data_IF_806747143929
#
_entry.id   IF_806747143929
#
_cell.length_a   1.000
_cell.length_b   1.000
_cell.length_c   1.000
_cell.angle_alpha   90.00
_cell.angle_beta   90.00
_cell.angle_gamma   90.00
#
_symmetry.space_group_name_H-M   'P 1'
#
loop_
_entity.id
_entity.type
_entity.pdbx_description
1 polymer ?
#
# COMPACT_ATOMS: atom_id res chain seq x y z
N UNK A 1 -10.81 -18.01 21.62
CA UNK A 1 -12.39 -17.76 21.82
C UNK A 1 -13.09 -17.17 20.44
N UNK A 2 -13.55 -17.93 20.10
CA UNK A 2 -14.63 -17.65 18.69
C UNK A 2 -15.97 -17.52 18.77
N UNK A 3 -16.40 -16.62 18.68
CA UNK A 3 -18.31 -16.12 18.76
C UNK A 3 -18.49 -16.64 16.86
N UNK A 4 -19.34 -17.70 17.41
CA UNK A 4 -19.90 -17.70 16.34
C UNK A 4 -21.72 -16.67 16.16
N UNK A 5 -21.79 -16.44 15.15
CA UNK A 5 -22.63 -15.46 14.56
C UNK A 5 -23.91 -16.09 14.29
N UNK A 6 -25.46 -16.57 15.18
CA UNK A 6 -25.93 -17.46 14.58
C UNK A 6 -27.15 -16.64 14.13
N UNK A 7 -27.49 -16.75 12.53
CA UNK A 7 -28.43 -16.44 11.57
C UNK A 7 -29.52 -17.05 12.00
N UNK A 8 -30.95 -16.34 11.95
CA UNK A 8 -31.89 -16.78 12.77
C UNK A 8 -32.27 -16.67 10.79
N UNK A 9 -33.03 -17.94 10.72
CA UNK A 9 -34.31 -18.36 9.61
C UNK A 9 -35.63 -18.14 10.07
N UNK A 10 -36.36 -17.06 9.51
CA UNK A 10 -37.71 -16.94 9.92
C UNK A 10 -38.17 -18.09 8.52
N UNK A 11 -38.91 -19.15 8.79
CA UNK A 11 -40.13 -19.21 7.68
C UNK A 11 -41.19 -18.81 7.63
N UNK A 12 -41.43 -18.06 6.32
CA UNK A 12 -43.05 -18.25 5.90
C UNK A 12 -43.56 -18.87 5.48
N UNK A 13 -44.98 -19.27 5.69
CA UNK A 13 -45.77 -20.59 5.00
C UNK A 13 -46.26 -20.21 3.39
N UNK A 14 -46.13 -21.14 2.88
CA UNK A 14 -46.68 -20.77 1.64
C UNK A 14 -48.72 -20.97 1.33
N UNK A 15 -48.87 -20.12 0.80
CA UNK A 15 -50.78 -20.38 0.04
C UNK A 15 -50.70 -20.57 -1.15
N UNK A 16 -51.05 -21.46 -1.55
CA UNK A 16 -51.35 -21.60 -2.75
C UNK A 16 -52.27 -20.77 -3.64
N UNK A 17 -53.01 -20.65 -4.65
CA UNK A 17 -53.41 -19.96 -5.62
C UNK A 17 -53.06 -19.94 -6.93
N UNK A 18 -53.94 -20.87 -7.56
CA UNK A 18 -53.96 -20.40 -8.84
C UNK A 18 -54.27 -19.45 -10.06
N UNK A 19 -53.49 -19.31 -10.93
CA UNK A 19 -54.63 -18.87 -12.02
C UNK A 19 -53.62 -18.46 -13.17
N UNK A 20 -53.42 -18.74 -14.61
CA UNK A 20 -53.48 -18.25 -15.98
C UNK A 20 -52.01 -17.70 -16.59
N UNK A 21 -51.65 -19.25 -17.63
CA UNK A 21 -50.48 -18.28 -18.16
C UNK A 21 -50.97 -17.15 -19.24
N UNK A 22 -50.45 -16.37 -19.23
CA UNK A 22 -49.76 -15.37 -20.82
C UNK A 22 -48.39 -16.06 -20.74
N UNK A 23 -48.22 -16.17 -21.90
CA UNK A 23 -46.68 -16.17 -22.82
C UNK A 23 -46.61 -14.78 -22.84
N UNK A 24 -45.43 -14.13 -22.83
CA UNK A 24 -44.13 -12.88 -23.00
C UNK A 24 -43.40 -13.33 -22.97
N UNK A 25 -42.65 -13.20 -23.96
CA UNK A 25 -41.00 -13.21 -24.16
C UNK A 25 -40.35 -12.44 -23.18
N UNK A 26 -39.63 -12.92 -22.13
CA UNK A 26 -38.98 -12.17 -21.29
C UNK A 26 -37.07 -11.95 -21.92
N UNK A 27 -37.26 -11.05 -22.70
CA UNK A 27 -35.73 -10.79 -23.15
C UNK A 27 -34.47 -10.65 -21.94
N UNK A 28 -33.78 -12.08 -21.38
CA UNK A 28 -33.07 -11.95 -20.88
C UNK A 28 -32.21 -10.85 -21.17
N UNK A 29 -31.98 -9.98 -20.49
CA UNK A 29 -31.25 -8.93 -19.93
C UNK A 29 -30.29 -9.71 -19.49
N UNK A 30 -28.78 -10.79 -20.04
CA UNK A 30 -27.81 -11.18 -19.57
C UNK A 30 -27.11 -9.75 -18.16
N UNK A 31 -27.20 -9.76 -17.14
CA UNK A 31 -26.68 -8.70 -16.53
C UNK A 31 -25.27 -10.02 -16.61
N UNK A 32 -24.53 -9.65 -17.34
CA UNK A 32 -22.89 -9.95 -17.07
C UNK A 32 -22.10 -9.23 -16.02
N UNK A 33 -22.68 -10.65 -14.61
CA UNK A 33 -22.24 -10.58 -13.56
C UNK A 33 -20.66 -11.09 -14.21
N UNK A 34 -19.51 -10.37 -14.03
CA UNK A 34 -18.32 -10.64 -14.41
C UNK A 34 -17.63 -11.53 -13.78
N UNK A 35 -18.10 -13.03 -13.77
CA UNK A 35 -17.21 -13.86 -13.14
C UNK A 35 -15.66 -13.92 -13.43
N UNK A 36 -14.77 -13.61 -12.08
CA UNK A 36 -13.67 -13.97 -12.11
C UNK A 36 -13.56 -14.96 -12.73
N UNK A 37 -12.62 -14.95 -14.48
CA UNK A 37 -12.49 -16.03 -14.90
C UNK A 37 -10.94 -16.42 -14.69
N UNK A 38 -10.70 -17.65 -13.56
CA UNK A 38 -9.65 -17.88 -12.98
C UNK A 38 -8.93 -18.52 -14.37
N UNK A 39 -7.76 -17.78 -14.57
CA UNK A 39 -6.98 -17.39 -16.24
C UNK A 39 -7.16 -16.20 -16.97
N UNK A 40 -7.51 -15.19 -16.49
CA UNK A 40 -7.46 -13.55 -17.03
C UNK A 40 -5.51 -12.99 -17.78
N UNK A 41 -5.25 -14.16 -18.21
CA UNK A 41 -3.63 -13.77 -18.54
C UNK A 41 -3.63 -12.25 -19.45
N UNK A 42 -3.13 -11.58 -18.54
CA UNK A 42 -2.73 -10.07 -19.31
C UNK A 42 -1.90 -10.67 -20.47
N UNK A 43 -2.11 -10.37 -21.11
CA UNK A 43 -1.15 -10.26 -22.31
C UNK A 43 -0.30 -8.90 -22.40
N UNK A 44 1.17 -9.49 -22.64
CA UNK A 44 2.41 -8.18 -22.63
C UNK A 44 2.57 -8.25 -24.02
N UNK A 45 2.01 -7.37 -24.90
CA UNK A 45 2.53 -7.26 -26.49
C UNK A 45 3.48 -6.09 -26.94
N UNK A 46 3.89 -5.76 -28.15
CA UNK A 46 4.64 -4.91 -28.50
C UNK A 46 3.60 -3.31 -28.30
N UNK A 47 4.82 -2.62 -27.60
CA UNK A 47 4.10 -1.42 -27.81
C UNK A 47 3.41 -0.56 -29.46
N UNK A 48 2.39 -0.34 -29.61
CA UNK A 48 2.15 0.13 -31.46
C UNK A 48 2.34 1.83 -31.67
N UNK A 49 2.01 1.50 -32.68
CA UNK A 49 1.97 3.15 -32.84
C UNK A 49 0.89 4.15 -31.68
N UNK A 50 -0.44 3.42 -32.07
CA UNK A 50 -1.39 4.46 -31.60
C UNK A 50 -1.17 3.95 -30.03
N UNK A 51 -0.97 3.57 -29.08
CA UNK A 51 -0.23 3.17 -27.98
C UNK A 51 0.84 4.11 -27.71
N UNK A 52 2.13 4.39 -28.83
CA UNK A 52 3.22 5.25 -28.55
C UNK A 52 2.70 6.67 -28.70
N UNK A 53 1.52 7.11 -29.58
CA UNK A 53 0.61 8.21 -29.91
C UNK A 53 0.23 8.95 -28.34
N UNK A 54 -0.85 7.74 -27.91
CA UNK A 54 -1.56 8.07 -26.72
C UNK A 54 -0.65 8.04 -26.07
N UNK A 55 0.19 7.59 -25.32
CA UNK A 55 1.09 8.24 -24.45
C UNK A 55 2.45 8.54 -24.30
N UNK A 56 2.93 9.09 -25.25
CA UNK A 56 3.64 10.16 -25.85
C UNK A 56 4.89 9.24 -25.64
N UNK A 57 5.46 7.88 -25.96
CA UNK A 57 5.93 6.61 -25.36
C UNK A 57 7.40 7.28 -26.48
N UNK A 58 8.33 7.22 -26.42
CA UNK A 58 9.85 6.53 -27.18
C UNK A 58 9.89 5.08 -27.38
N UNK A 59 9.22 4.80 -28.20
CA UNK A 59 9.67 3.59 -29.07
C UNK A 59 10.81 3.28 -29.27
N UNK A 60 12.22 3.39 -29.18
CA UNK A 60 13.06 3.25 -28.86
C UNK A 60 13.30 2.61 -27.54
N UNK A 61 12.85 2.98 -26.61
CA UNK A 61 13.28 2.29 -25.11
C UNK A 61 11.84 1.73 -25.24
N UNK A 62 10.70 2.10 -24.77
CA UNK A 62 9.42 1.48 -24.46
C UNK A 62 8.53 0.34 -25.48
N UNK A 63 9.11 -0.85 -25.36
CA UNK A 63 8.96 -1.93 -26.35
C UNK A 63 7.86 -3.27 -26.14
N UNK A 64 7.47 -3.01 -24.80
CA UNK A 64 6.53 -4.00 -24.44
C UNK A 64 5.52 -2.99 -23.57
N UNK A 65 4.34 -3.26 -24.06
CA UNK A 65 2.77 -2.89 -23.35
C UNK A 65 1.71 -3.48 -23.08
N UNK A 66 0.89 -3.56 -21.59
CA UNK A 66 -0.43 -4.30 -21.22
C UNK A 66 -1.20 -2.99 -20.43
N UNK A 67 -2.03 -2.77 -21.36
CA UNK A 67 -3.57 -2.22 -21.29
C UNK A 67 -4.63 -2.96 -20.43
N UNK A 68 -4.53 -2.29 -18.80
CA UNK A 68 -5.36 -2.78 -17.18
C UNK A 68 -6.51 -1.76 -16.67
N UNK A 69 -7.86 -2.15 -17.25
CA UNK A 69 -8.12 -1.06 -16.38
C UNK A 69 -8.28 0.63 -16.78
N UNK A 70 -7.94 0.88 -18.24
CA UNK A 70 -7.69 1.67 -18.57
C UNK A 70 -6.33 2.47 -18.14
N UNK A 71 -5.43 1.87 -17.04
CA UNK A 71 -3.87 1.92 -17.19
C UNK A 71 -3.03 1.32 -18.02
N UNK A 72 -2.02 2.20 -18.31
CA UNK A 72 -1.42 1.33 -19.56
C UNK A 72 0.76 1.36 -19.19
N UNK A 73 0.40 0.08 -19.09
CA UNK A 73 1.88 -0.56 -18.25
C UNK A 73 2.54 -0.49 -19.50
N UNK A 74 4.17 0.22 -19.39
CA UNK A 74 5.13 0.57 -20.66
C UNK A 74 6.21 -0.09 -19.91
N UNK A 75 7.16 -0.44 -20.56
CA UNK A 75 8.18 -0.51 -20.03
C UNK A 75 9.28 -1.07 -21.41
N UNK A 76 11.38 -1.47 -21.19
CA UNK A 76 11.82 -1.71 -22.27
C UNK A 76 11.95 -3.21 -21.95
N UNK A 77 12.48 -3.82 -23.10
CA UNK A 77 12.74 -5.12 -23.32
C UNK A 77 13.39 -6.13 -21.68
N UNK A 78 14.02 -5.21 -21.14
CA UNK A 78 14.67 -5.73 -20.05
C UNK A 78 13.87 -5.86 -18.77
N UNK A 79 12.33 -5.66 -18.93
CA UNK A 79 11.68 -6.13 -17.44
C UNK A 79 11.07 -7.33 -18.06
N UNK A 80 10.66 -7.99 -17.16
CA UNK A 80 10.05 -9.50 -17.63
C UNK A 80 8.40 -9.57 -17.64
N UNK A 81 8.08 -10.05 -18.38
CA UNK A 81 6.40 -10.36 -18.77
C UNK A 81 5.96 -11.25 -17.64
N UNK A 82 6.77 -11.51 -16.17
CA UNK A 82 5.79 -11.66 -15.05
C UNK A 82 6.09 -10.19 -14.68
N UNK A 83 6.73 -9.67 -14.18
CA UNK A 83 6.33 -7.97 -13.50
C UNK A 83 5.17 -7.67 -14.50
N UNK A 84 5.06 -7.79 -15.84
CA UNK A 84 3.73 -6.71 -16.17
C UNK A 84 2.80 -7.27 -15.95
N UNK A 85 2.30 -8.74 -15.59
CA UNK A 85 1.60 -9.39 -15.24
C UNK A 85 0.88 -9.65 -14.12
N UNK A 86 2.19 -9.76 -13.29
CA UNK A 86 1.85 -9.31 -11.63
C UNK A 86 1.14 -7.56 -11.57
N UNK A 87 1.98 -6.64 -12.09
CA UNK A 87 1.46 -5.66 -11.83
C UNK A 87 -0.10 -5.16 -12.99
N UNK A 88 -0.14 -5.38 -13.50
CA UNK A 88 -1.32 -5.65 -14.22
C UNK A 88 -2.72 -6.29 -13.32
N UNK A 89 -2.51 -7.38 -12.78
CA UNK A 89 -3.24 -8.14 -11.77
C UNK A 89 -3.42 -7.31 -10.58
N UNK A 90 -2.40 -6.76 -10.08
CA UNK A 90 -2.37 -6.08 -8.90
C UNK A 90 -3.91 -4.24 -9.16
N UNK A 91 -3.17 -4.15 -10.15
CA UNK A 91 -4.52 -3.00 -10.64
C UNK A 91 -5.27 -3.46 -10.97
N UNK A 92 -5.75 -4.45 -11.83
CA UNK A 92 -7.44 -5.05 -11.86
C UNK A 92 -7.80 -5.17 -10.21
N UNK A 93 -7.23 -5.64 -10.05
CA UNK A 93 -7.87 -5.96 -8.38
C UNK A 93 -7.98 -5.05 -7.48
N UNK A 94 -6.86 -3.48 -7.09
CA UNK A 94 -7.06 -2.53 -6.96
C UNK A 94 -8.69 -1.74 -7.94
N UNK A 95 -8.45 -1.59 -8.88
CA UNK A 95 -9.51 -0.49 -9.65
C UNK A 95 -10.86 -1.25 -9.46
N UNK A 96 -11.09 -2.64 -9.52
CA UNK A 96 -12.34 -3.14 -8.97
C UNK A 96 -12.94 -3.09 -7.74
N UNK A 97 -11.77 -2.57 -6.54
CA UNK A 97 -12.74 -2.24 -5.15
C UNK A 97 -12.73 -0.84 -4.78
N UNK A 98 -12.47 -0.24 -5.74
CA UNK A 98 -12.90 1.54 -5.60
C UNK A 98 -14.23 1.64 -6.57
N UNK A 99 -14.52 2.91 -5.53
CA UNK A 99 -15.85 3.36 -5.77
C UNK A 99 -16.10 3.71 -7.47
N UNK A 100 -17.09 3.26 -8.38
CA UNK A 100 -17.14 3.28 -10.36
C UNK A 100 -16.53 4.51 -10.12
N UNK A 101 -17.05 5.74 -9.61
CA UNK A 101 -16.81 7.53 -10.08
C UNK A 101 -15.12 7.65 -9.99
N UNK A 102 -14.64 7.02 -9.06
CA UNK A 102 -13.47 7.48 -8.69
C UNK A 102 -12.58 6.61 -10.08
N UNK A 103 -12.89 4.92 -10.19
CA UNK A 103 -12.05 4.85 -10.97
C UNK A 103 -12.31 4.43 -12.45
N UNK A 104 -13.26 5.54 -12.51
CA UNK A 104 -13.81 6.29 -14.16
C UNK A 104 -13.14 7.12 -14.26
N UNK A 105 -12.63 8.11 -13.12
CA UNK A 105 -11.79 9.18 -13.74
C UNK A 105 -10.50 8.73 -13.55
N UNK A 106 -9.67 7.89 -12.90
CA UNK A 106 -8.67 7.33 -12.99
C UNK A 106 -8.47 7.01 -14.43
N UNK A 107 -9.09 6.23 -15.21
CA UNK A 107 -9.42 5.54 -16.62
C UNK A 107 -9.56 6.96 -17.27
N UNK A 108 -10.54 8.06 -17.41
CA UNK A 108 -10.06 9.15 -18.36
C UNK A 108 -8.67 10.08 -18.06
N UNK A 109 -8.26 9.63 -17.05
CA UNK A 109 -6.67 10.05 -16.93
C UNK A 109 -5.81 10.13 -17.79
N UNK A 110 -5.85 8.44 -18.58
CA UNK A 110 -5.21 7.78 -19.50
C UNK A 110 -3.51 7.43 -18.76
N UNK A 111 -4.00 6.80 -17.09
CA UNK A 111 -2.17 6.62 -16.44
C UNK A 111 -1.99 5.90 -16.87
N UNK A 112 -0.40 6.25 -17.11
CA UNK A 112 0.89 5.50 -17.43
C UNK A 112 1.42 4.90 -15.90
N UNK A 113 1.97 3.27 -16.24
CA UNK A 113 2.62 2.90 -15.55
C UNK A 113 4.20 2.70 -16.04
N UNK A 114 5.22 2.56 -15.72
CA UNK A 114 6.45 2.76 -16.25
C UNK A 114 6.80 1.65 -15.06
N UNK A 115 7.65 0.33 -15.65
CA UNK A 115 8.15 -0.71 -14.69
C UNK A 115 9.56 -0.32 -15.21
N UNK A 116 10.22 -0.21 -14.02
CA UNK A 116 12.01 -0.43 -13.84
C UNK A 116 12.76 -1.66 -13.92
N UNK A 117 13.43 -1.84 -14.89
CA UNK A 117 14.18 -3.03 -14.79
C UNK A 117 14.86 -3.56 -13.52
N UNK A 118 15.59 -4.77 -13.41
CA UNK A 118 16.14 -4.55 -12.30
C UNK A 118 17.63 -4.07 -12.31
N UNK A 119 18.48 -4.02 -13.83
CA UNK A 119 19.60 -3.59 -14.05
C UNK A 119 18.85 -2.19 -15.19
N UNK A 120 18.02 -1.33 -14.65
CA UNK A 120 17.68 -0.29 -14.81
C UNK A 120 17.78 0.63 -14.08
N UNK A 121 18.24 2.02 -14.38
CA UNK A 121 18.15 3.12 -13.55
C UNK A 121 16.86 3.83 -13.99
N UNK A 122 16.04 4.64 -12.98
CA UNK A 122 15.52 5.69 -13.17
C UNK A 122 15.84 7.23 -13.99
N UNK A 123 17.38 7.39 -13.84
CA UNK A 123 17.89 8.35 -15.07
C UNK A 123 17.82 7.28 -16.61
N UNK A 124 17.60 6.21 -17.13
CA UNK A 124 17.74 5.51 -18.58
C UNK A 124 15.75 5.55 -18.83
N UNK A 125 15.16 6.01 -18.03
CA UNK A 125 13.38 6.49 -18.60
C UNK A 125 13.68 7.55 -18.97
N UNK A 126 12.83 7.71 -20.42
CA UNK A 126 13.13 9.25 -21.62
C UNK A 126 12.36 10.18 -20.58
N UNK A 127 11.51 10.12 -19.58
CA UNK A 127 10.59 11.00 -19.20
C UNK A 127 11.36 11.54 -17.61
N UNK A 128 12.37 10.79 -17.24
CA UNK A 128 12.30 11.21 -15.86
C UNK A 128 14.52 11.13 -16.25
N UNK A 129 15.18 11.05 -17.18
CA UNK A 129 16.53 11.56 -17.62
C UNK A 129 17.08 12.68 -16.44
N UNK A 130 18.34 12.34 -16.09
CA UNK A 130 19.16 13.79 -14.96
C UNK A 130 20.14 13.57 -15.43
N UNK A 131 20.16 15.20 -15.28
CA UNK A 131 21.70 16.08 -15.62
C UNK A 131 22.38 15.42 -14.35
N UNK A 132 22.50 15.36 -13.32
CA UNK A 132 23.12 14.61 -12.10
C UNK A 132 24.16 14.00 -12.44
N UNK A 133 25.56 14.00 -11.54
CA UNK A 133 26.60 13.08 -11.65
C UNK A 133 27.14 12.26 -10.74
N UNK A 134 27.70 11.51 -10.31
CA UNK A 134 28.57 11.07 -9.56
C UNK A 134 27.67 10.65 -8.73
N UNK A 135 28.34 11.04 -7.44
CA UNK A 135 27.11 10.20 -6.05
C UNK A 135 25.83 11.05 -6.08
N UNK A 136 25.67 12.23 -6.37
CA UNK A 136 24.17 12.62 -6.86
C UNK A 136 23.50 11.67 -7.62
N UNK A 137 23.77 11.48 -8.73
CA UNK A 137 23.11 10.52 -9.65
C UNK A 137 22.93 9.23 -9.20
N UNK A 138 23.92 8.64 -8.46
CA UNK A 138 23.82 7.58 -7.98
C UNK A 138 22.55 7.47 -6.63
N UNK A 139 22.58 8.06 -6.07
CA UNK A 139 21.53 8.62 -5.26
C UNK A 139 19.97 9.22 -5.51
N UNK A 140 19.96 9.33 -6.44
CA UNK A 140 18.63 9.90 -7.36
C UNK A 140 18.05 8.54 -7.66
N UNK A 141 19.26 7.76 -8.19
CA UNK A 141 18.81 6.43 -8.87
C UNK A 141 18.22 5.43 -7.81
N UNK A 142 18.78 5.38 -7.29
CA UNK A 142 18.58 4.56 -5.45
C UNK A 142 17.58 4.73 -5.20
N UNK A 143 17.08 6.22 -4.67
CA UNK A 143 16.39 7.34 -3.95
C UNK A 143 14.48 6.65 -4.80
N UNK A 144 14.74 6.81 -6.02
CA UNK A 144 13.81 7.14 -7.19
C UNK A 144 13.05 5.98 -7.79
N UNK A 145 12.92 5.13 -6.97
CA UNK A 145 12.30 3.71 -7.92
C UNK A 145 11.04 3.29 -7.51
N UNK A 146 10.29 3.94 -6.99
CA UNK A 146 8.77 3.87 -6.72
C UNK A 146 8.08 5.77 -6.46
N UNK A 147 7.56 6.01 -7.29
CA UNK A 147 6.95 7.30 -7.32
C UNK A 147 5.77 7.66 -8.49
N UNK A 148 4.89 8.83 -7.75
CA UNK A 148 4.17 9.28 -8.99
C UNK A 148 4.60 10.90 -9.61
N UNK A 149 4.44 10.68 -10.71
CA UNK A 149 4.96 12.02 -11.23
C UNK A 149 3.91 12.76 -12.40
N UNK A 150 3.91 13.85 -12.55
CA UNK A 150 3.05 14.23 -13.96
C UNK A 150 4.00 14.63 -14.94
N UNK A 151 4.53 13.94 -15.64
CA UNK A 151 5.17 14.73 -17.14
C UNK A 151 4.14 14.61 -17.90
N UNK A 152 4.02 16.41 -18.45
CA UNK A 152 3.21 16.93 -19.11
C UNK A 152 2.16 16.68 -18.74
N UNK A 153 1.27 16.97 -17.41
CA UNK A 153 0.10 16.37 -16.70
C UNK A 153 -0.82 15.11 -16.61
N UNK A 154 0.26 14.20 -17.21
CA UNK A 154 -0.26 12.93 -17.05
C UNK A 154 0.16 12.13 -16.06
N UNK A 155 -0.69 11.72 -15.00
CA UNK A 155 -0.40 11.03 -13.95
C UNK A 155 0.54 9.48 -14.44
N UNK A 156 1.92 9.62 -13.97
CA UNK A 156 2.67 8.39 -14.69
C UNK A 156 3.03 8.03 -13.39
N UNK A 157 2.87 6.74 -13.19
CA UNK A 157 3.22 6.18 -11.70
C UNK A 157 4.56 5.20 -12.02
N UNK A 158 5.45 5.26 -11.16
CA UNK A 158 6.91 4.72 -11.49
C UNK A 158 7.08 2.82 -10.55
N UNK A 159 7.73 2.22 -10.76
CA UNK A 159 8.03 1.19 -9.81
C UNK A 159 9.08 0.18 -10.21
N UNK A 160 9.40 -0.18 -9.60
CA UNK A 160 10.69 -1.33 -10.20
C UNK A 160 10.57 -2.36 -9.99
N UNK A 161 10.85 -3.11 -11.18
CA UNK A 161 10.62 -4.49 -10.82
C UNK A 161 10.64 -5.90 -9.63
N UNK A 162 11.13 -5.22 -9.21
CA UNK A 162 12.27 -6.19 -7.44
C UNK A 162 10.61 -5.99 -6.52
N UNK A 163 10.45 -4.54 -6.59
CA UNK A 163 8.96 -3.97 -5.93
C UNK A 163 7.79 -4.89 -6.49
N UNK A 164 7.82 -5.07 -7.39
CA UNK A 164 6.23 -5.84 -8.01
C UNK A 164 6.35 -7.14 -7.69
N UNK A 165 7.47 -7.97 -8.07
CA UNK A 165 7.80 -9.45 -7.66
C UNK A 165 8.25 -10.24 -6.29
N UNK A 166 8.61 -9.05 -5.48
CA UNK A 166 9.10 -9.14 -3.77
C UNK A 166 10.57 -9.98 -3.79
N UNK A 167 11.69 -9.59 -5.07
CA UNK A 167 12.61 -10.52 -5.21
C UNK A 167 13.33 -9.35 -4.51
N UNK A 168 14.62 -10.36 -4.47
CA UNK A 168 16.02 -9.33 -3.68
C UNK A 168 16.17 -8.01 -4.34
N UNK A 169 16.55 -7.07 -3.27
CA UNK A 169 16.76 -5.92 -3.76
C UNK A 169 15.41 -4.88 -3.45
N UNK A 170 14.30 -5.53 -3.77
CA UNK A 170 12.77 -5.21 -3.51
C UNK A 170 12.62 -4.60 -1.97
N UNK A 171 11.41 -3.75 -1.99
CA UNK A 171 11.43 -3.37 -0.46
C UNK A 171 9.72 -4.68 -0.12
N UNK A 172 9.90 -5.50 0.87
CA UNK A 172 10.01 -6.57 0.89
C UNK A 172 8.71 -5.83 2.70
N UNK A 173 8.60 -4.89 3.15
CA UNK A 173 8.15 -4.30 4.09
C UNK A 173 6.79 -3.75 4.17
N UNK A 174 6.80 -3.85 2.64
CA UNK A 174 5.36 -2.73 1.82
C UNK A 174 5.34 -2.75 0.91
N UNK A 175 4.50 -2.32 0.11
CA UNK A 175 4.29 -2.91 -1.26
C UNK A 175 4.24 -1.35 -2.17
N UNK A 176 5.01 -1.09 -2.77
CA UNK A 176 5.53 0.33 -3.24
C UNK A 176 4.38 0.54 -4.30
N UNK A 177 3.92 -0.65 -4.76
CA UNK A 177 2.84 -0.54 -6.19
C UNK A 177 1.74 0.08 -5.75
N UNK A 178 0.87 -0.65 -4.24
CA UNK A 178 -0.12 0.05 -3.37
C UNK A 178 -0.35 0.74 -2.93
N UNK A 179 1.13 1.45 -2.39
CA UNK A 179 1.49 3.05 -1.99
C UNK A 179 1.25 4.06 -2.62
N UNK A 180 1.72 3.81 -4.06
CA UNK A 180 2.35 4.69 -5.28
C UNK A 180 0.41 5.19 -5.98
N UNK A 181 -0.20 3.79 -6.07
CA UNK A 181 -1.28 3.29 -6.87
C UNK A 181 -2.84 4.36 -5.76
N UNK A 182 -2.35 4.29 -4.41
CA UNK A 182 -2.79 5.09 -3.30
C UNK A 182 -2.78 7.20 -3.71
N UNK A 183 -1.51 7.03 -4.48
CA UNK A 183 -1.50 8.36 -4.21
C UNK A 183 -2.17 8.77 -5.92
N UNK A 184 -1.87 7.96 -7.05
CA UNK A 184 -3.09 7.90 -7.97
C UNK A 184 -4.59 8.14 -7.92
N UNK A 185 -4.79 7.13 -7.07
CA UNK A 185 -6.26 7.55 -6.45
C UNK A 185 -6.85 8.66 -6.03
N UNK A 186 -5.79 8.94 -5.62
CA UNK A 186 -5.59 10.88 -4.70
C UNK A 186 -5.84 11.93 -6.02
N UNK A 187 -4.65 11.72 -6.32
CA UNK A 187 -4.30 12.57 -7.86
C UNK A 187 -5.24 12.82 -9.08
N UNK A 188 -5.82 11.41 -9.57
CA UNK A 188 -6.37 11.29 -10.70
C UNK A 188 -8.02 11.11 -10.60
N UNK A 189 -8.16 10.13 -9.36
CA UNK A 189 -9.80 10.16 -8.94
C UNK A 189 -9.88 10.71 -8.17
N UNK A 190 -10.07 11.83 -7.38
CA UNK A 190 -10.42 12.21 -5.70
C UNK A 190 -11.01 14.03 -6.81
N UNK A 191 -12.29 14.09 -6.03
CA UNK A 191 -12.80 14.98 -6.68
C UNK A 191 -12.40 16.32 -5.00
N UNK A 192 -12.75 17.03 -5.52
CA UNK A 192 -12.99 18.60 -4.16
C UNK A 192 -13.24 17.52 -2.90
N UNK A 193 -14.10 17.65 -3.04
CA UNK A 193 -14.43 17.39 -2.11
C UNK A 193 -13.98 16.39 -0.87
N UNK A 194 -13.90 15.22 -1.57
CA UNK A 194 -12.72 13.75 -1.17
C UNK A 194 -11.19 14.72 -0.94
N UNK A 195 -10.56 15.34 -1.78
CA UNK A 195 -9.56 16.16 -1.03
C UNK A 195 -9.92 16.81 0.35
N UNK A 196 -10.30 17.44 0.64
CA UNK A 196 -11.17 18.19 1.70
C UNK A 196 -11.53 17.23 2.72
N UNK A 197 -11.91 15.74 2.55
CA UNK A 197 -11.98 14.93 4.00
C UNK A 197 -10.84 14.04 3.80
N UNK A 198 -9.77 13.95 2.78
CA UNK A 198 -8.57 13.73 3.36
C UNK A 198 -7.58 14.49 4.08
N UNK A 199 -7.39 16.20 4.06
CA UNK A 199 -6.96 17.10 4.71
C UNK A 199 -7.37 17.61 5.87
N UNK A 200 -9.17 17.63 6.19
CA UNK A 200 -10.00 17.59 7.61
C UNK A 200 -9.80 16.41 8.72
N UNK A 201 -9.43 14.92 7.97
CA UNK A 201 -8.95 13.54 8.76
C UNK A 201 -7.01 13.55 9.30
N UNK A 202 -5.93 14.59 8.05
CA UNK A 202 -4.74 14.07 8.17
C UNK A 202 -5.18 15.61 9.24
N UNK A 203 -5.76 16.52 9.40
CA UNK A 203 -5.62 17.56 10.34
C UNK A 203 -6.42 17.12 11.98
N UNK A 204 -7.13 16.28 12.03
CA UNK A 204 -7.83 15.51 13.26
C UNK A 204 -6.69 14.76 13.56
N UNK A 205 -5.70 13.71 12.86
CA UNK A 205 -4.79 12.72 13.10
C UNK A 205 -3.61 13.73 14.34
N UNK A 206 -3.44 14.97 13.42
CA UNK A 206 -2.03 15.96 13.96
C UNK A 206 -2.80 16.86 14.98
N UNK A 207 -3.92 17.17 15.30
CA UNK A 207 -4.40 17.52 16.34
C UNK A 207 -4.68 16.52 17.54
N UNK A 208 -4.97 14.81 17.36
CA UNK A 208 -4.61 13.68 18.10
C UNK A 208 -2.94 13.74 18.60
N UNK A 209 -2.26 14.35 18.05
CA UNK A 209 -0.90 13.84 18.26
C UNK A 209 -0.72 12.69 17.90
N UNK A 210 -1.31 11.87 16.97
CA UNK A 210 -1.13 10.40 16.63
C UNK A 210 0.72 9.95 16.39
N UNK A 211 1.35 11.03 15.55
CA UNK A 211 2.21 10.63 15.33
C UNK A 211 3.34 11.52 15.86
N UNK A 212 2.96 12.59 16.71
CA UNK A 212 3.73 13.81 17.50
C UNK A 212 5.05 13.79 17.74
N UNK A 213 5.34 12.05 18.34
CA UNK A 213 6.85 11.62 18.48
C UNK A 213 7.30 10.50 17.90
N UNK A 214 6.63 9.94 16.88
CA UNK A 214 7.00 8.21 16.37
C UNK A 214 5.86 7.91 17.76
N UNK A 215 5.43 7.88 18.51
CA UNK A 215 4.16 7.29 19.66
C UNK A 215 3.32 6.60 19.05
N UNK A 216 2.58 6.84 17.70
CA UNK A 216 1.92 6.27 17.59
C UNK A 216 1.53 4.85 17.68
N UNK A 217 2.71 3.59 17.63
CA UNK A 217 3.10 2.30 18.04
C UNK A 217 3.50 2.56 19.59
N UNK A 218 2.84 3.01 20.44
CA UNK A 218 3.04 2.76 22.22
C UNK A 218 2.17 2.00 22.17
N UNK A 219 2.86 0.01 22.66
CA UNK A 219 2.47 -0.20 23.06
C UNK A 219 2.74 -0.43 24.67
N UNK A 220 1.68 -0.28 25.70
CA UNK A 220 1.64 -0.72 26.77
C UNK A 220 1.96 -1.83 27.32
N UNK A 221 2.92 -2.22 28.13
CA UNK A 221 2.84 -4.01 28.55
C UNK A 221 3.04 -3.56 30.07
N UNK A 222 1.67 -4.63 30.43
CA UNK A 222 1.86 -4.88 32.07
C UNK A 222 2.79 -5.75 32.36
N UNK A 223 3.94 -5.45 33.52
CA UNK A 223 4.34 -6.34 33.58
C UNK A 223 3.59 -7.30 34.58
N UNK A 224 3.40 -8.89 34.26
CA UNK A 224 2.47 -9.66 35.21
C UNK A 224 3.20 -10.34 36.44
N UNK A 225 4.70 -9.56 36.96
CA UNK A 225 4.81 -10.20 37.87
C UNK A 225 4.63 -9.13 39.38
N UNK A 226 3.84 -9.47 40.61
CA UNK A 226 3.53 -8.88 41.64
C UNK A 226 4.95 -8.66 42.64
N UNK A 227 6.09 -9.77 42.40
CA UNK A 227 7.44 -9.29 42.65
C UNK A 227 8.65 -8.98 41.81
N UNK A 228 9.39 -8.10 42.22
CA UNK A 228 10.34 -6.99 41.88
C UNK A 228 10.96 -8.32 40.40
N UNK A 229 11.25 -7.92 39.25
CA UNK A 229 11.65 -8.76 38.35
C UNK A 229 12.83 -7.67 37.48
N UNK A 230 13.69 -8.17 36.94
CA UNK A 230 14.39 -7.15 36.01
C UNK A 230 13.79 -6.89 35.32
N UNK A 231 13.88 -5.48 34.04
CA UNK A 231 13.17 -5.15 33.13
C UNK A 231 13.03 -5.91 31.98
N UNK A 232 14.57 -6.26 31.58
CA UNK A 232 15.09 -7.36 30.77
C UNK A 232 14.28 -8.25 30.86
N UNK A 233 14.40 -9.38 31.50
CA UNK A 233 13.69 -10.45 31.66
C UNK A 233 12.12 -10.56 31.59
N UNK A 234 11.77 -9.65 32.31
CA UNK A 234 10.34 -8.60 31.98
C UNK A 234 9.34 -9.07 30.48
N UNK A 235 10.88 -8.53 30.01
CA UNK A 235 10.32 -7.82 28.41
C UNK A 235 10.55 -8.97 27.81
N UNK A 236 11.71 -9.82 27.82
CA UNK A 236 11.75 -11.35 27.49
C UNK A 236 11.05 -12.42 27.41
N UNK A 237 10.27 -12.62 29.10
CA UNK A 237 9.31 -13.34 28.88
C UNK A 237 8.16 -12.58 28.56
N UNK A 238 7.76 -11.36 27.37
CA UNK A 238 6.62 -10.95 27.06
C UNK A 238 6.96 -10.51 25.77
N UNK A 239 7.95 -11.19 25.26
CA UNK A 239 8.16 -11.02 23.60
C UNK A 239 9.26 -12.16 23.12
N UNK A 240 8.28 -13.37 23.16
CA UNK A 240 9.45 -14.57 23.45
C UNK A 240 9.76 -14.92 22.03
N UNK A 241 9.42 -14.32 20.75
CA UNK A 241 9.99 -14.41 19.32
C UNK A 241 11.48 -13.27 19.41
N UNK A 242 11.52 -12.40 19.95
CA UNK A 242 12.52 -11.13 20.08
C UNK A 242 14.07 -11.73 21.13
N UNK A 243 15.24 -11.88 20.38
CA UNK A 243 15.82 -11.97 21.38
C UNK A 243 16.48 -10.71 22.35
N UNK A 244 16.87 -11.94 23.48
CA UNK A 244 17.46 -10.58 24.23
C UNK A 244 18.54 -9.40 23.91
N UNK A 245 19.09 -9.65 23.09
CA UNK A 245 19.88 -8.56 22.63
C UNK A 245 19.44 -7.82 22.23
N UNK A 246 18.30 -8.04 20.75
CA UNK A 246 17.71 -6.92 20.75
C UNK A 246 17.13 -6.01 21.53
N UNK A 247 16.09 -6.86 22.77
CA UNK A 247 15.55 -6.13 23.68
C UNK A 247 16.58 -5.13 24.93
N UNK A 248 17.79 -5.76 24.95
CA UNK A 248 18.56 -5.16 25.81
C UNK A 248 19.13 -3.98 25.09
N UNK A 249 19.15 -3.41 23.46
CA UNK A 249 19.30 -2.87 23.07
C UNK A 249 18.02 -1.62 22.62
N UNK A 250 17.26 -1.93 22.90
CA UNK A 250 16.27 -1.55 22.94
C UNK A 250 15.97 -0.37 24.32
N UNK A 251 16.53 -0.80 25.33
CA UNK A 251 16.47 -0.59 26.47
C UNK A 251 17.39 0.68 26.35
N UNK A 252 18.59 0.11 25.98
CA UNK A 252 20.04 1.01 26.50
C UNK A 252 20.13 2.13 24.79
N UNK A 253 18.70 1.82 23.84
CA UNK A 253 18.64 3.59 23.17
C UNK A 253 17.58 3.98 23.86
N UNK A 254 16.94 3.85 24.71
CA UNK A 254 16.21 4.79 25.41
C UNK A 254 14.50 4.60 24.67
N UNK A 255 14.32 3.48 24.38
CA UNK A 255 12.83 3.11 22.87
C UNK A 255 11.80 2.21 24.36
N UNK A 256 12.57 2.38 25.42
CA UNK A 256 11.81 1.68 26.57
C UNK A 256 11.68 2.44 27.60
N UNK A 257 10.76 2.59 28.30
CA UNK A 257 10.32 3.54 29.17
C UNK A 257 9.43 2.80 30.38
N UNK A 258 9.71 3.53 31.39
CA UNK A 258 9.49 2.91 32.95
C UNK A 258 9.06 3.78 33.20
N UNK A 259 7.70 3.76 33.64
CA UNK A 259 7.06 4.93 34.35
C UNK A 259 7.54 6.76 33.71
N UNK A 260 7.19 6.68 32.36
CA UNK A 260 7.60 7.41 31.45
C UNK A 260 9.17 8.22 31.32
N UNK A 261 10.02 7.02 31.93
CA UNK A 261 11.25 7.85 32.31
C UNK A 261 12.45 6.51 31.44
N UNK A 262 13.13 6.64 30.16
CA UNK A 262 14.14 5.52 30.02
C UNK A 262 14.79 5.09 31.38
N UNK A 263 15.04 3.66 31.11
CA UNK A 263 15.42 2.84 32.61
C UNK A 263 16.93 1.61 31.63
N UNK A 264 17.46 1.51 32.73
CA UNK A 264 18.59 0.17 32.62
C UNK A 264 17.36 -0.97 32.53
N UNK A 265 18.63 -1.86 31.71
CA UNK A 265 18.38 -3.22 31.56
C UNK A 265 18.15 -4.11 33.30
N UNK A 266 18.85 -3.23 33.97
CA UNK A 266 19.01 -4.38 35.49
C UNK A 266 17.48 -3.39 36.72
N UNK A 267 16.65 -2.44 35.92
CA UNK A 267 15.85 -1.77 36.77
C UNK A 267 15.18 -3.35 37.15
N UNK A 268 14.36 -2.82 38.37
CA UNK A 268 13.05 -3.72 38.47
C UNK A 268 11.95 -3.59 38.57
N UNK A 269 10.90 -3.79 37.71
CA UNK A 269 10.02 -3.26 37.96
C UNK A 269 8.50 -4.68 38.56
N UNK A 270 7.70 -4.01 38.60
CA UNK A 270 6.03 -4.98 39.22
C UNK A 270 5.12 -5.02 37.94
N UNK A 271 4.27 -5.45 38.44
CA UNK A 271 2.63 -5.24 37.53
C UNK A 271 2.33 -3.95 37.83
N UNK A 272 3.08 -3.22 38.60
CA UNK A 272 2.15 -1.50 39.31
C UNK A 272 3.01 -0.76 38.34
N UNK A 273 4.26 -0.91 37.39
CA UNK A 273 4.88 -0.21 36.95
C UNK A 273 4.43 -0.13 34.94
N UNK A 274 4.65 0.76 34.36
CA UNK A 274 3.92 1.25 33.46
C UNK A 274 4.63 1.24 32.55
N UNK A 275 5.35 -0.24 32.22
CA UNK A 275 6.39 -0.28 31.05
C UNK A 275 5.70 -0.30 29.74
N UNK A 276 6.40 1.24 28.88
CA UNK A 276 5.72 1.67 27.31
C UNK A 276 7.72 1.39 26.47
N UNK A 277 6.65 0.66 25.50
CA UNK A 277 7.81 0.49 24.86
C UNK A 277 7.71 1.66 23.69
N UNK A 278 8.57 1.92 23.27
CA UNK A 278 8.38 2.95 22.01
C UNK A 278 9.65 3.04 20.81
N UNK A 279 9.01 1.82 19.58
CA UNK A 279 9.04 1.21 18.52
C UNK A 279 10.01 2.28 17.81
N UNK A 280 10.96 1.81 17.59
CA UNK A 280 12.11 3.04 16.62
C UNK A 280 12.57 4.87 16.75
N UNK A 281 12.17 5.06 18.33
CA UNK A 281 13.11 6.47 18.48
C UNK A 281 12.09 7.86 17.67
N UNK A 282 12.29 9.01 17.76
CA UNK A 282 11.54 9.92 17.60
C UNK A 282 11.26 10.13 15.88
N UNK A 283 11.42 8.89 14.91
CA UNK A 283 11.31 8.87 13.49
C UNK A 283 9.50 9.45 13.23
N UNK A 284 9.28 10.97 12.96
CA UNK A 284 7.75 10.96 12.16
C UNK A 284 7.54 9.89 11.48
N UNK A 285 6.63 9.37 11.95
CA UNK A 285 5.62 8.04 11.00
C UNK A 285 5.48 8.41 9.11
N UNK A 286 5.50 7.73 8.55
CA UNK A 286 5.96 8.32 7.13
C UNK A 286 4.30 9.26 6.77
N UNK A 287 3.54 8.62 7.35
CA UNK A 287 1.67 9.44 7.37
C UNK A 287 2.10 10.78 7.51
N UNK A 288 3.20 11.17 8.94
CA UNK A 288 3.39 11.92 9.24
C UNK A 288 3.36 13.36 8.18
N UNK A 289 4.80 12.82 7.40
CA UNK A 289 5.46 13.94 6.77
C UNK A 289 4.06 14.83 5.73
N UNK A 290 3.41 14.78 5.23
CA UNK A 290 1.95 15.27 4.38
C UNK A 290 0.84 14.60 4.57
N UNK A 291 -0.27 15.24 4.09
CA UNK A 291 -1.71 14.83 3.78
C UNK A 291 -1.54 13.71 2.60
N UNK A 292 -0.27 13.66 1.20
CA UNK A 292 -0.78 12.59 0.45
C UNK A 292 0.01 11.31 1.07
N UNK A 293 1.64 11.64 1.58
CA UNK A 293 1.76 10.04 2.23
C UNK A 293 0.59 9.63 3.28
N UNK A 294 0.23 10.47 4.49
CA UNK A 294 -1.21 10.21 4.81
C UNK A 294 -2.10 8.75 4.45
N UNK A 295 -2.74 9.64 3.37
CA UNK A 295 -3.43 8.87 2.51
C UNK A 295 -3.00 7.89 2.03
N UNK A 296 -1.89 7.57 1.11
CA UNK A 296 -1.07 6.49 0.61
C UNK A 296 -0.73 5.34 1.58
N UNK A 297 -0.45 6.06 3.12
CA UNK A 297 -0.19 4.83 3.86
C UNK A 297 -1.57 4.27 4.59
N UNK A 298 -2.77 5.26 4.64
CA UNK A 298 -3.69 4.67 4.87
C UNK A 298 -4.25 3.63 3.56
N UNK A 299 -4.08 4.18 2.65
CA UNK A 299 -4.22 3.00 1.78
C UNK A 299 -4.03 1.97 1.47
N UNK A 300 -2.76 1.81 1.49
CA UNK A 300 -2.06 0.48 1.60
C UNK A 300 -2.27 -0.27 3.20
N UNK A 301 -2.57 0.55 4.33
CA UNK A 301 -2.72 -0.05 5.67
C UNK A 301 -4.00 -0.82 5.21
N UNK A 302 -5.21 -0.68 4.62
CA UNK A 302 -6.22 -0.59 3.97
C UNK A 302 -6.29 -2.28 3.23
N UNK A 303 -5.61 -2.45 2.30
CA UNK A 303 -5.31 -3.42 1.67
C UNK A 303 -4.22 -4.62 2.67
N UNK A 304 -4.09 -4.39 4.15
CA UNK A 304 -2.83 -5.07 4.86
C UNK A 304 -1.81 -5.44 4.06
N UNK A 305 -1.19 -4.25 3.19
CA UNK A 305 0.13 -4.58 2.91
C UNK A 305 1.65 -3.30 3.32
N UNK A 306 0.91 -2.79 4.37
CA UNK A 306 2.09 -2.17 5.41
C UNK A 306 2.39 -2.87 6.23
N UNK A 307 3.15 -4.01 5.94
CA UNK A 307 4.07 -4.79 7.41
C UNK A 307 5.25 -3.79 8.18
N UNK A 308 4.96 -2.63 8.16
CA UNK A 308 5.90 -1.92 8.96
C UNK A 308 4.67 -1.88 10.19
N UNK A 309 5.25 -2.51 11.40
CA UNK A 309 4.71 -2.24 12.75
C UNK A 309 4.42 -0.44 13.28
N UNK A 310 4.26 0.41 12.11
CA UNK A 310 4.59 2.32 12.82
C UNK A 310 3.22 2.16 13.26
#
# INVERSE_FOLDING_TARGET
>A
MRRRIRLHHNRIRSTAGHCLAVLLPILAALTMAGCITPGATYQVRPVNKEQAEAYELDTGFYTKGTLVQGIFIATSDKVSDHAHREAAYQFDMLMRTLDPRVAQRIRDRKVLCILIGHHEFTSDLPQFGSEKKGKELDFYNWRSRGFLAWPKGRPTVVFAEEDVLEYEGGMRIESILIHEFGHVVQGAGFNKEQHARVKKAFKAAAELGLWNDGRAAQRFRRVKSALPVSLLDALVKSFPDQSPELIRKCIDSGDILVNGKPSSSGVKVTRDDKVRIVFGGPKKCYASRNRNEYWAEGFQTWYDTNRTMD
#
